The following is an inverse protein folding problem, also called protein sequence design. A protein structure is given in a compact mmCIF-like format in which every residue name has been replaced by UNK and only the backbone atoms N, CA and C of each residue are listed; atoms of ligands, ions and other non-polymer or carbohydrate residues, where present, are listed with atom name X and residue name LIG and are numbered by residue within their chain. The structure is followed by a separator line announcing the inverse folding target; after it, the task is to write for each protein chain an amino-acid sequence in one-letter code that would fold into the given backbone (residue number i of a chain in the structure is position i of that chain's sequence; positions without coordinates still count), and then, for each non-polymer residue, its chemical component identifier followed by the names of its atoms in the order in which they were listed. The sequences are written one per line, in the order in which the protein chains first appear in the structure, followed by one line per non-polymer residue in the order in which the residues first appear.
data_IF_815466654108
#
_entry.id   IF_815466654108
#
_cell.length_a   1.000
_cell.length_b   1.000
_cell.length_c   1.000
_cell.angle_alpha   90.00
_cell.angle_beta   90.00
_cell.angle_gamma   90.00
#
_symmetry.space_group_name_H-M   'P 1'
#
loop_
_entity.id
_entity.type
_entity.pdbx_description
1 polymer ?
#
# COMPACT_ATOMS: atom_id res chain seq x y z
N UNK A 1 37.25 1.63 -48.04
CA UNK A 1 37.34 2.69 -47.32
C UNK A 1 37.14 4.39 -47.69
N UNK A 2 36.28 4.68 -47.29
CA UNK A 2 35.71 6.14 -47.45
C UNK A 2 34.74 6.29 -49.00
N UNK A 3 33.60 6.73 -48.89
CA UNK A 3 32.00 7.46 -48.19
C UNK A 3 31.17 7.29 -48.74
N UNK A 4 29.85 7.24 -48.31
CA UNK A 4 28.63 7.18 -48.99
C UNK A 4 27.99 8.14 -48.52
N UNK A 5 27.80 9.12 -48.59
CA UNK A 5 27.02 10.47 -48.46
C UNK A 5 25.21 9.73 -48.48
N UNK A 6 24.72 9.98 -46.99
CA UNK A 6 22.90 9.97 -47.92
C UNK A 6 22.47 11.43 -46.51
N UNK A 7 22.42 12.57 -47.10
CA UNK A 7 21.40 13.38 -46.53
C UNK A 7 20.05 13.36 -46.94
N UNK A 8 18.90 13.74 -45.91
CA UNK A 8 17.77 13.70 -46.02
C UNK A 8 16.94 13.99 -44.92
N UNK A 9 15.95 14.55 -44.77
CA UNK A 9 15.41 16.14 -44.90
C UNK A 9 15.14 16.72 -43.54
N UNK A 10 15.34 18.01 -43.32
CA UNK A 10 13.96 18.64 -42.46
C UNK A 10 13.13 18.55 -43.14
N UNK A 11 11.66 18.35 -42.06
CA UNK A 11 10.69 19.49 -42.22
C UNK A 11 8.93 18.39 -41.33
N UNK A 12 9.16 19.79 -40.46
CA UNK A 12 7.32 19.56 -39.75
C UNK A 12 6.61 18.77 -38.76
N UNK A 13 6.49 18.97 -37.81
CA UNK A 13 5.18 18.82 -37.46
C UNK A 13 4.30 18.48 -37.95
N UNK A 14 3.48 17.32 -38.42
CA UNK A 14 1.86 16.89 -38.66
C UNK A 14 1.94 15.62 -38.61
N UNK A 15 0.80 14.76 -37.69
CA UNK A 15 0.61 13.51 -37.15
C UNK A 15 1.85 12.30 -37.22
N UNK A 16 1.61 12.20 -35.94
CA UNK A 16 2.63 11.67 -35.14
C UNK A 16 2.43 10.17 -34.25
N UNK A 17 2.90 8.76 -34.79
CA UNK A 17 2.38 7.30 -34.37
C UNK A 17 3.78 7.99 -33.26
N UNK A 18 3.41 7.43 -31.81
CA UNK A 18 4.08 7.36 -31.32
C UNK A 18 5.65 7.08 -30.66
N UNK A 19 6.76 7.98 -30.44
CA UNK A 19 7.65 8.19 -30.61
C UNK A 19 8.30 6.39 -30.25
N UNK A 20 9.24 5.74 -30.87
CA UNK A 20 9.62 4.50 -30.06
C UNK A 20 10.35 4.40 -28.95
N UNK A 21 10.40 3.49 -27.93
CA UNK A 21 10.45 3.78 -26.58
C UNK A 21 12.11 2.94 -26.91
N UNK A 22 13.24 3.74 -26.86
CA UNK A 22 14.49 3.65 -26.55
C UNK A 22 15.34 2.84 -25.33
N UNK A 23 15.97 1.79 -25.51
CA UNK A 23 16.29 1.77 -24.02
C UNK A 23 17.97 0.91 -24.25
N UNK A 24 18.69 0.92 -23.51
CA UNK A 24 20.16 0.09 -23.40
C UNK A 24 19.47 -1.11 -23.04
N UNK A 25 18.94 -1.52 -21.60
CA UNK A 25 18.91 -2.68 -21.34
C UNK A 25 16.90 -2.99 -21.11
N UNK A 26 16.41 -3.52 -21.11
CA UNK A 26 15.09 -3.95 -19.93
C UNK A 26 15.21 -4.56 -19.05
N UNK A 27 14.21 -4.29 -17.79
CA UNK A 27 13.92 -5.13 -16.68
C UNK A 27 12.47 -5.19 -16.77
N UNK A 28 12.16 -6.52 -15.87
CA UNK A 28 10.67 -6.89 -15.45
C UNK A 28 9.86 -6.64 -16.64
N UNK A 29 10.41 -6.92 -18.00
CA UNK A 29 9.37 -7.24 -18.91
C UNK A 29 8.47 -8.00 -18.98
N UNK A 30 7.28 -8.13 -18.95
CA UNK A 30 6.29 -8.82 -19.23
C UNK A 30 6.15 -9.20 -20.89
N UNK A 31 5.71 -10.43 -20.84
CA UNK A 31 5.30 -10.84 -22.54
C UNK A 31 3.99 -9.96 -23.32
N UNK A 32 4.67 -8.64 -24.08
CA UNK A 32 3.41 -7.71 -24.44
C UNK A 32 2.93 -8.00 -25.41
N UNK A 33 1.74 -8.36 -26.21
CA UNK A 33 1.48 -8.63 -27.59
C UNK A 33 0.71 -7.65 -28.38
N UNK A 34 0.78 -7.26 -29.52
CA UNK A 34 0.94 -6.66 -30.04
C UNK A 34 -0.89 -5.87 -30.69
N UNK A 35 -1.67 -6.58 -29.72
CA UNK A 35 -2.99 -6.60 -30.00
C UNK A 35 -3.46 -5.93 -28.42
N UNK A 36 -2.95 -5.74 -27.56
CA UNK A 36 -2.63 -4.96 -26.69
C UNK A 36 -3.46 -3.61 -26.73
N UNK A 37 -5.09 -3.46 -26.32
CA UNK A 37 -5.62 -2.37 -26.32
C UNK A 37 -5.43 -1.65 -24.58
N UNK A 38 -5.04 -2.51 -24.01
CA UNK A 38 -4.74 -1.30 -22.88
C UNK A 38 -3.93 0.35 -22.60
N UNK A 39 -4.18 1.05 -21.98
CA UNK A 39 -3.90 2.33 -21.11
C UNK A 39 -2.03 2.08 -21.27
N UNK A 40 -1.20 3.10 -22.09
CA UNK A 40 0.19 2.79 -21.68
C UNK A 40 0.21 4.08 -21.04
N UNK A 41 0.91 3.69 -19.27
CA UNK A 41 1.72 5.23 -18.68
C UNK A 41 3.04 4.70 -18.49
N UNK A 42 3.86 6.10 -18.66
CA UNK A 42 5.10 5.93 -19.37
C UNK A 42 5.42 6.64 -18.16
N UNK A 43 6.51 6.21 -17.18
CA UNK A 43 6.81 6.81 -16.13
C UNK A 43 8.25 7.25 -16.39
N UNK A 44 8.84 8.71 -16.21
CA UNK A 44 10.24 9.15 -16.49
C UNK A 44 10.60 9.35 -15.13
N UNK A 45 11.52 9.23 -14.78
CA UNK A 45 12.20 9.10 -13.67
C UNK A 45 13.73 9.14 -13.64
N UNK A 46 14.65 9.79 -12.71
CA UNK A 46 15.80 9.68 -11.91
C UNK A 46 15.58 9.48 -10.95
N UNK A 47 17.36 8.46 -10.76
CA UNK A 47 17.32 7.50 -9.71
C UNK A 47 18.74 8.06 -8.31
N UNK A 48 19.09 9.46 -9.33
CA UNK A 48 20.21 10.09 -8.74
C UNK A 48 19.99 10.15 -7.26
N UNK A 49 20.61 9.72 -6.25
CA UNK A 49 20.20 10.08 -4.72
C UNK A 49 20.08 11.33 -4.38
N UNK A 50 20.90 12.44 -5.25
CA UNK A 50 21.04 13.43 -4.74
C UNK A 50 19.80 14.26 -5.47
N UNK A 51 19.11 14.05 -6.05
CA UNK A 51 18.33 14.52 -6.87
C UNK A 51 16.40 14.06 -7.11
N UNK A 52 15.60 14.37 -5.78
CA UNK A 52 14.37 14.33 -5.76
C UNK A 52 14.38 12.73 -5.35
N UNK A 53 15.22 11.93 -5.05
CA UNK A 53 14.96 10.69 -4.88
C UNK A 53 13.66 10.24 -3.89
N UNK A 54 13.22 11.28 -3.09
CA UNK A 54 12.15 11.21 -2.21
C UNK A 54 10.45 11.10 -3.02
N UNK A 55 10.41 12.05 -4.24
CA UNK A 55 9.70 12.17 -5.03
C UNK A 55 9.42 11.03 -6.36
N UNK A 56 10.43 10.33 -6.87
CA UNK A 56 10.39 9.22 -7.60
C UNK A 56 9.83 8.00 -6.61
N UNK A 57 10.28 7.78 -5.49
CA UNK A 57 9.52 6.39 -4.79
C UNK A 57 8.64 7.14 -4.50
N UNK A 58 8.12 8.15 -4.18
CA UNK A 58 6.41 7.77 -3.64
C UNK A 58 5.51 7.75 -5.31
N UNK A 59 6.34 8.49 -6.53
CA UNK A 59 5.52 7.50 -7.73
C UNK A 59 5.36 5.81 -7.51
N UNK A 60 6.97 5.37 -7.31
CA UNK A 60 7.20 3.99 -7.80
C UNK A 60 5.68 3.51 -6.82
N UNK A 61 5.83 4.06 -5.84
CA UNK A 61 4.61 2.96 -4.06
C UNK A 61 3.07 3.22 -5.43
N UNK A 62 2.70 4.46 -5.77
CA UNK A 62 1.76 4.53 -6.02
C UNK A 62 1.46 3.41 -7.86
N UNK A 63 2.38 3.72 -8.51
CA UNK A 63 2.87 2.79 -9.56
C UNK A 63 2.07 1.39 -9.40
N UNK A 64 3.32 0.60 -8.58
CA UNK A 64 3.31 -0.60 -8.20
C UNK A 64 1.56 -1.03 -8.04
N UNK A 65 1.28 -0.09 -7.38
CA UNK A 65 -0.69 -0.54 -6.93
C UNK A 65 -1.10 -0.46 -8.50
N UNK A 66 -0.92 0.48 -9.42
CA UNK A 66 -1.43 0.46 -11.02
C UNK A 66 -1.51 -0.81 -11.58
N UNK A 67 -0.21 -1.17 -11.07
CA UNK A 67 0.54 -2.24 -11.93
C UNK A 67 -0.42 -3.90 -11.98
N UNK A 68 -1.19 -4.15 -10.43
CA UNK A 68 -2.35 -5.00 -10.18
C UNK A 68 -3.36 -4.46 -11.74
N UNK A 69 -3.54 -3.56 -12.10
CA UNK A 69 -4.87 -3.36 -12.78
C UNK A 69 -4.85 -3.51 -14.28
N UNK A 70 -5.56 -4.71 -14.83
CA UNK A 70 -5.31 -5.53 -16.35
C UNK A 70 -5.77 -4.46 -17.00
N UNK A 71 -6.46 -3.63 -16.79
CA UNK A 71 -6.35 -2.57 -18.07
C UNK A 71 -5.15 -1.38 -18.07
N UNK A 72 -4.35 -2.00 -17.91
CA UNK A 72 -2.85 -0.78 -17.76
C UNK A 72 -1.39 -1.57 -18.18
N UNK A 73 -1.17 -1.23 -18.59
CA UNK A 73 0.66 -0.92 -18.46
C UNK A 73 1.14 -0.29 -18.63
N UNK A 74 2.60 -0.73 -17.68
CA UNK A 74 3.15 0.49 -16.97
C UNK A 74 4.78 0.79 -17.58
N UNK A 75 5.65 1.26 -17.77
CA UNK A 75 7.15 1.56 -18.42
C UNK A 75 7.68 2.69 -18.02
N UNK A 76 8.64 2.08 -17.01
CA UNK A 76 9.51 3.00 -16.69
C UNK A 76 10.80 3.35 -17.18
N UNK A 77 10.93 4.66 -17.72
CA UNK A 77 12.12 4.96 -18.14
C UNK A 77 12.95 5.60 -17.74
N UNK A 78 14.62 5.58 -17.67
CA UNK A 78 15.48 6.26 -16.72
C UNK A 78 17.10 6.15 -17.68
N UNK A 79 17.20 7.53 -17.82
CA UNK A 79 18.91 7.48 -18.35
C UNK A 79 20.01 6.65 -17.94
N UNK A 80 19.55 6.54 -16.40
CA UNK A 80 20.59 5.76 -15.49
C UNK A 80 21.51 4.23 -15.98
N UNK A 81 22.40 3.74 -15.54
CA UNK A 81 22.78 2.69 -16.17
C UNK A 81 22.39 1.40 -15.25
N UNK A 82 22.20 0.24 -16.51
CA UNK A 82 21.56 -1.17 -16.24
C UNK A 82 21.87 -1.86 -14.84
N UNK A 83 23.29 -1.28 -14.28
CA UNK A 83 23.35 -1.55 -12.75
C UNK A 83 23.01 -0.66 -11.76
N UNK A 84 22.72 0.28 -11.83
CA UNK A 84 22.17 0.80 -11.20
C UNK A 84 20.42 0.74 -10.55
N UNK A 85 20.02 0.67 -11.89
CA UNK A 85 18.16 0.54 -12.35
C UNK A 85 18.06 -1.15 -11.88
N UNK A 86 19.05 -2.01 -11.60
CA UNK A 86 19.08 -3.42 -11.33
C UNK A 86 18.94 -3.03 -9.55
N UNK A 87 20.08 -2.44 -9.12
CA UNK A 87 19.55 -1.96 -7.28
C UNK A 87 18.62 -1.27 -7.36
N UNK A 88 18.40 -0.51 -7.69
CA UNK A 88 17.05 0.48 -7.30
C UNK A 88 16.39 -0.77 -7.44
N UNK A 89 15.18 -1.21 -8.88
CA UNK A 89 14.54 -2.94 -8.58
C UNK A 89 14.26 -3.43 -7.59
N UNK A 90 15.59 -3.40 -7.01
CA UNK A 90 15.61 -4.74 -5.72
C UNK A 90 15.22 -4.04 -4.65
N UNK A 91 15.69 -3.07 -3.98
CA UNK A 91 16.00 -2.41 -3.25
C UNK A 91 14.22 -1.77 -3.19
N UNK A 92 13.27 -1.34 -3.95
CA UNK A 92 11.98 -0.34 -4.07
C UNK A 92 10.96 -1.64 -4.87
N UNK A 93 11.49 -2.70 -4.71
CA UNK A 93 10.36 -3.85 -5.06
C UNK A 93 9.39 -3.49 -6.18
N UNK A 94 10.48 -2.77 -7.24
CA UNK A 94 9.68 -2.13 -8.65
C UNK A 94 8.93 -3.36 -9.30
N UNK A 95 7.48 -3.09 -9.86
CA UNK A 95 7.19 -4.40 -10.26
C UNK A 95 6.63 -4.08 -11.82
N UNK A 96 6.78 -2.94 -12.42
CA UNK A 96 6.84 -2.46 -13.27
C UNK A 96 8.02 -2.65 -14.60
N UNK A 97 8.09 -3.01 -15.87
CA UNK A 97 8.62 -2.67 -16.80
C UNK A 97 9.25 -1.83 -16.71
N UNK A 98 10.62 -1.91 -16.91
CA UNK A 98 12.04 -0.48 -16.50
C UNK A 98 12.66 -0.62 -18.09
N UNK A 99 12.76 0.65 -18.63
CA UNK A 99 14.02 0.79 -19.75
C UNK A 99 15.35 1.39 -19.23
N UNK A 100 16.44 1.07 -18.68
CA UNK A 100 17.95 1.33 -18.27
C UNK A 100 18.38 2.13 -19.47
N UNK A 101 19.02 3.50 -19.12
CA UNK A 101 19.99 3.92 -20.27
C UNK A 101 19.01 4.55 -21.44
N UNK A 102 17.73 4.89 -20.85
CA UNK A 102 16.69 5.00 -22.05
C UNK A 102 16.98 6.91 -22.58
N UNK A 103 17.35 7.23 -24.14
CA UNK A 103 16.97 8.49 -24.11
C UNK A 103 15.46 9.03 -24.42
N UNK A 104 14.92 8.26 -24.13
CA UNK A 104 13.15 8.30 -24.96
C UNK A 104 12.96 9.86 -24.13
N UNK A 105 13.28 10.58 -22.56
CA UNK A 105 12.62 11.78 -22.54
C UNK A 105 12.56 12.51 -23.14
N UNK A 106 13.95 12.85 -24.40
CA UNK A 106 13.66 13.92 -25.17
C UNK A 106 12.91 14.07 -26.55
N UNK A 107 12.64 12.82 -27.13
CA UNK A 107 11.66 12.39 -27.85
C UNK A 107 10.16 12.92 -27.59
N UNK A 108 10.01 12.32 -26.29
CA UNK A 108 8.27 12.71 -25.25
C UNK A 108 8.36 14.35 -24.68
N UNK A 109 9.48 14.92 -24.81
CA UNK A 109 9.82 16.70 -24.58
C UNK A 109 9.63 16.48 -23.11
N UNK A 110 10.23 15.48 -22.12
CA UNK A 110 10.38 15.34 -20.36
C UNK A 110 11.61 16.41 -20.40
N UNK A 111 11.45 17.91 -19.62
CA UNK A 111 12.85 18.19 -19.09
C UNK A 111 12.43 18.30 -17.32
N UNK A 112 11.48 17.81 -17.17
CA UNK A 112 12.08 17.69 -15.13
C UNK A 112 11.35 15.93 -15.13
N UNK A 113 12.16 16.04 -14.37
CA UNK A 113 11.81 14.23 -13.83
C UNK A 113 11.37 14.18 -11.89
N UNK A 114 10.42 13.34 -11.71
CA UNK A 114 9.82 11.98 -11.96
C UNK A 114 8.71 13.18 -12.75
N UNK A 115 7.74 12.17 -14.14
CA UNK A 115 7.19 12.38 -14.86
C UNK A 115 6.43 11.21 -15.13
N UNK A 116 4.77 11.47 -15.17
CA UNK A 116 3.76 10.59 -16.19
C UNK A 116 3.09 10.95 -17.34
N UNK A 117 3.34 10.08 -18.29
CA UNK A 117 2.43 10.11 -19.06
C UNK A 117 1.34 9.27 -19.85
N UNK A 118 0.78 9.13 -19.96
CA UNK A 118 -0.21 8.62 -20.35
C UNK A 118 -0.92 8.81 -21.96
N UNK A 119 -0.17 6.85 -22.49
CA UNK A 119 -1.22 7.31 -23.45
C UNK A 119 -2.50 6.23 -23.92
N UNK A 120 -3.31 7.12 -24.83
CA UNK A 120 -4.57 5.93 -24.24
C UNK A 120 -4.88 6.47 -25.91
N UNK A 121 -4.66 4.55 -26.43
CA UNK A 121 -4.88 4.21 -28.42
C UNK A 121 -6.38 4.43 -28.43
N UNK A 122 -7.64 4.68 -27.58
CA UNK A 122 -8.82 4.42 -27.55
C UNK A 122 -9.55 6.12 -27.78
N UNK A 123 -9.28 6.82 -27.02
CA UNK A 123 -9.39 8.06 -26.96
C UNK A 123 -8.84 8.91 -28.57
N UNK A 124 -8.10 8.51 -29.84
CA UNK A 124 -7.45 8.71 -30.94
C UNK A 124 -8.56 9.04 -32.06
N UNK A 125 -9.91 9.36 -32.27
CA UNK A 125 -11.12 8.95 -33.03
C UNK A 125 -10.97 11.04 -33.13
N UNK A 126 -10.19 11.53 -33.86
CA UNK A 126 -11.01 12.76 -34.55
C UNK A 126 -12.09 13.03 -35.75
N UNK A 127 -12.39 13.91 -36.02
CA UNK A 127 -13.45 13.82 -36.73
C UNK A 127 -13.50 13.38 -38.63
N UNK A 128 -11.97 12.68 -38.35
CA UNK A 128 -11.78 13.28 -39.91
C UNK A 128 -11.00 11.28 -40.14
N UNK A 129 -11.07 10.48 -39.28
CA UNK A 129 -11.42 8.99 -39.19
C UNK A 129 -10.20 8.43 -39.15
N UNK A 130 -8.48 8.98 -38.96
CA UNK A 130 -7.67 8.75 -38.64
C UNK A 130 -7.66 8.62 -37.26
N UNK A 131 -7.17 7.19 -36.50
CA UNK A 131 -6.82 7.02 -35.28
C UNK A 131 -5.26 7.52 -35.12
N UNK A 132 -5.18 8.46 -34.34
CA UNK A 132 -3.64 9.05 -33.73
C UNK A 132 -4.07 8.95 -31.96
N UNK A 133 -3.12 8.24 -31.54
CA UNK A 133 -3.25 7.55 -29.84
C UNK A 133 -2.97 8.89 -29.33
N UNK A 134 -4.26 9.73 -28.19
CA UNK A 134 -3.95 10.82 -27.30
C UNK A 134 -2.83 10.31 -26.60
N UNK A 135 -1.87 11.35 -25.85
CA UNK A 135 -1.22 11.47 -24.74
C UNK A 135 -1.79 13.01 -23.97
N UNK A 136 -1.77 12.87 -22.39
CA UNK A 136 -2.47 13.28 -21.52
C UNK A 136 -0.86 13.34 -20.63
N UNK A 137 -0.70 14.58 -19.99
CA UNK A 137 0.05 14.53 -18.34
C UNK A 137 -1.11 13.48 -17.51
N UNK A 138 -0.71 13.19 -16.46
CA UNK A 138 -0.74 12.57 -15.12
C UNK A 138 -0.01 13.11 -14.10
N UNK A 139 -0.59 14.03 -13.24
CA UNK A 139 0.00 14.23 -11.90
C UNK A 139 -0.16 12.77 -10.32
N UNK A 140 1.20 13.45 -9.41
CA UNK A 140 1.07 12.03 -8.88
C UNK A 140 -0.64 12.32 -8.11
N UNK A 141 -1.38 13.52 -8.04
CA UNK A 141 -2.36 13.33 -6.99
C UNK A 141 -3.85 12.35 -8.12
N UNK A 142 -3.77 12.59 -9.34
CA UNK A 142 -4.64 12.25 -10.53
C UNK A 142 -4.33 10.75 -10.29
N UNK A 143 -2.82 10.30 -10.56
CA UNK A 143 -2.49 8.82 -9.57
C UNK A 143 -3.19 8.18 -8.80
N UNK A 144 -2.93 8.98 -7.58
CA UNK A 144 -3.69 8.70 -6.14
C UNK A 144 -5.06 8.67 -6.10
N UNK A 145 -5.66 9.52 -6.60
CA UNK A 145 -6.96 9.56 -7.20
C UNK A 145 -7.55 8.24 -7.58
N UNK A 146 -7.28 8.06 -8.80
CA UNK A 146 -7.24 6.82 -9.70
C UNK A 146 -7.36 5.55 -8.89
N UNK A 147 -6.06 5.60 -8.14
CA UNK A 147 -6.41 4.38 -7.64
C UNK A 147 -7.03 4.06 -6.27
N UNK A 148 -7.02 5.08 -5.43
CA UNK A 148 -8.51 5.18 -4.62
C UNK A 148 -9.74 5.34 -4.96
N UNK A 149 -10.16 5.40 -6.44
CA UNK A 149 -11.41 5.48 -7.20
C UNK A 149 -11.28 4.19 -7.46
N UNK A 150 -10.26 3.28 -8.25
CA UNK A 150 -10.57 2.22 -8.70
C UNK A 150 -9.65 0.86 -7.39
N UNK A 151 -9.51 1.54 -6.21
CA UNK A 151 -9.61 0.74 -4.96
C UNK A 151 -11.15 -0.65 -5.04
N UNK A 152 -10.84 -1.19 -5.34
CA UNK A 152 -12.39 -1.92 -4.76
C UNK A 152 -13.16 -1.98 -3.98
N UNK A 153 -14.50 -1.92 -3.65
CA UNK A 153 -15.40 -2.31 -2.93
C UNK A 153 -14.69 -3.23 -2.24
N UNK A 154 -15.07 -3.94 -0.71
CA UNK A 154 -14.88 -5.19 0.17
C UNK A 154 -15.23 -6.25 -0.74
N UNK A 155 -16.50 -6.21 -1.65
CA UNK A 155 -17.53 -7.56 -2.22
C UNK A 155 -16.47 -7.43 -3.63
N UNK A 156 -15.49 -6.59 -4.19
CA UNK A 156 -14.92 -6.63 -5.23
C UNK A 156 -13.92 -7.26 -5.36
N UNK A 157 -13.28 -7.63 -4.30
CA UNK A 157 -11.97 -8.03 -4.24
C UNK A 157 -11.46 -9.65 -4.19
N UNK A 158 -12.77 -10.30 -4.47
CA UNK A 158 -12.96 -11.50 -4.42
C UNK A 158 -13.94 -11.80 -4.94
N UNK A 159 -15.04 -11.81 -6.39
CA UNK A 159 -15.93 -12.38 -6.98
C UNK A 159 -16.30 -13.53 -7.33
N UNK A 160 -15.11 -14.58 -6.81
CA UNK A 160 -15.38 -16.03 -6.92
C UNK A 160 -15.72 -16.16 -5.77
N UNK A 161 -15.50 -15.98 -4.44
CA UNK A 161 -15.89 -16.17 -3.04
C UNK A 161 -17.51 -15.46 -3.28
N UNK A 162 -17.83 -14.43 -3.95
CA UNK A 162 -19.53 -14.37 -3.61
C UNK A 162 -20.28 -15.16 -4.41
N UNK A 163 -19.42 -16.32 -5.49
CA UNK A 163 -20.69 -17.33 -6.68
C UNK A 163 -20.26 -18.62 -5.39
N UNK A 164 -19.74 -19.03 -4.42
CA UNK A 164 -19.33 -20.11 -3.52
C UNK A 164 -21.00 -19.95 -3.04
N UNK A 165 -21.31 -21.35 -2.51
CA UNK A 165 -22.16 -21.53 -1.47
C UNK A 165 -21.62 -21.59 -0.59
N UNK A 166 -22.52 -21.85 0.92
CA UNK A 166 -21.97 -22.44 2.47
C UNK A 166 -21.04 -23.43 2.43
N UNK A 167 -20.94 -24.72 2.18
CA UNK A 167 -20.43 -25.70 2.02
C UNK A 167 -19.15 -25.23 0.80
N UNK A 168 -18.87 -24.80 -0.02
CA UNK A 168 -18.04 -24.55 -0.65
C UNK A 168 -17.38 -23.50 0.12
N UNK A 169 -17.93 -22.72 0.64
CA UNK A 169 -16.90 -21.50 1.78
C UNK A 169 -16.49 -22.11 2.68
N UNK A 170 -17.06 -23.26 2.94
CA UNK A 170 -16.70 -23.73 4.51
C UNK A 170 -15.20 -24.71 4.20
N UNK A 171 -15.21 -25.52 3.19
CA UNK A 171 -14.31 -26.16 2.19
C UNK A 171 -13.13 -25.14 2.12
N UNK A 172 -13.38 -23.81 1.59
CA UNK A 172 -12.11 -23.23 1.53
C UNK A 172 -11.62 -22.67 2.60
N UNK A 173 -12.49 -22.46 4.06
CA UNK A 173 -11.70 -21.98 4.69
C UNK A 173 -11.04 -22.75 5.35
N UNK A 174 -11.21 -23.86 5.17
CA UNK A 174 -10.25 -25.28 5.73
C UNK A 174 -8.84 -25.34 4.85
N UNK A 175 -9.07 -25.18 3.62
CA UNK A 175 -7.80 -25.03 2.64
C UNK A 175 -6.52 -24.23 3.07
N UNK A 176 -5.58 -24.59 2.44
CA UNK A 176 -4.61 -23.71 2.40
C UNK A 176 -4.23 -22.15 1.52
N UNK A 177 -5.56 -21.69 1.53
CA UNK A 177 -5.85 -20.25 1.49
C UNK A 177 -5.68 -19.50 2.21
N UNK A 178 -4.84 -18.35 1.33
CA UNK A 178 -4.01 -16.83 2.20
C UNK A 178 -5.11 -16.31 3.23
N UNK A 179 -4.57 -15.83 3.86
CA UNK A 179 -5.21 -15.71 5.34
C UNK A 179 -6.52 -14.47 4.59
N UNK A 180 -6.08 -13.16 3.88
CA UNK A 180 -6.73 -12.28 3.65
C UNK A 180 -8.44 -12.83 2.93
N UNK A 181 -7.91 -13.76 2.39
CA UNK A 181 -8.78 -14.47 1.42
C UNK A 181 -9.64 -15.51 2.08
N UNK A 182 -9.84 -15.85 3.50
CA UNK A 182 -9.74 -17.16 4.24
C UNK A 182 -10.97 -15.51 5.26
N UNK A 183 -10.11 -14.81 5.39
CA UNK A 183 -10.89 -13.78 6.57
C UNK A 183 -12.58 -13.26 5.21
N UNK A 184 -12.26 -13.14 3.61
CA UNK A 184 -13.06 -12.89 3.25
C UNK A 184 -14.65 -13.85 2.91
N UNK A 185 -13.45 -15.04 3.00
CA UNK A 185 -14.93 -15.62 2.97
C UNK A 185 -15.76 -16.33 4.15
N UNK A 186 -14.98 -15.64 5.23
CA UNK A 186 -15.85 -15.54 6.45
C UNK A 186 -16.87 -14.80 6.40
N UNK A 187 -16.37 -13.39 5.90
CA UNK A 187 -17.93 -12.22 5.63
C UNK A 187 -18.59 -13.18 4.48
N UNK A 188 -18.80 -13.06 3.39
CA UNK A 188 -19.73 -14.43 2.93
C UNK A 188 -20.18 -15.44 3.56
N UNK A 189 -19.53 -16.32 4.34
CA UNK A 189 -20.65 -17.12 4.98
C UNK A 189 -21.56 -16.47 6.12
N UNK A 190 -20.95 -15.64 6.43
CA UNK A 190 -22.02 -14.86 7.34
C UNK A 190 -23.13 -14.74 6.50
N UNK A 191 -22.79 -13.37 5.89
CA UNK A 191 -24.33 -13.24 4.75
C UNK A 191 -24.89 -14.81 3.94
N UNK A 192 -24.57 -15.90 4.06
CA UNK A 192 -25.46 -16.32 3.39
C UNK A 192 -26.17 -17.47 4.69
N UNK A 193 -25.62 -17.66 6.16
CA UNK A 193 -26.02 -18.26 7.11
C UNK A 193 -26.62 -17.67 7.64
N UNK A 194 -27.87 -18.82 8.61
CA UNK A 194 -28.64 -17.84 9.73
C UNK A 194 -27.61 -17.51 10.75
N UNK A 195 -28.25 -16.41 11.59
CA UNK A 195 -27.42 -15.74 12.68
C UNK A 195 -26.95 -16.97 13.90
N UNK A 196 -27.62 -18.02 14.06
CA UNK A 196 -27.26 -18.71 14.95
C UNK A 196 -26.55 -20.34 14.57
N UNK A 197 -26.87 -21.03 13.25
CA UNK A 197 -26.25 -21.02 12.62
C UNK A 197 -24.01 -20.62 12.74
N UNK A 198 -24.22 -19.73 12.10
CA UNK A 198 -22.83 -18.97 12.11
C UNK A 198 -22.16 -19.02 13.43
N UNK A 199 -23.21 -18.34 14.91
CA UNK A 199 -22.36 -18.69 15.92
C UNK A 199 -21.77 -19.92 15.84
N UNK A 200 -23.08 -20.72 16.00
CA UNK A 200 -21.92 -22.31 16.52
C UNK A 200 -21.16 -22.90 15.58
N UNK A 201 -21.07 -22.04 13.94
CA UNK A 201 -19.90 -22.62 13.52
C UNK A 201 -18.50 -21.96 13.32
N UNK A 202 -18.64 -20.59 14.33
CA UNK A 202 -17.56 -19.98 14.29
C UNK A 202 -16.71 -19.97 15.59
N UNK A 203 -17.65 -20.65 16.67
CA UNK A 203 -17.19 -20.79 18.10
C UNK A 203 -16.54 -22.33 17.81
N UNK A 204 -16.49 -23.03 16.71
CA UNK A 204 -16.15 -24.55 16.88
C UNK A 204 -14.85 -23.78 15.87
N UNK A 205 -15.10 -22.94 14.65
CA UNK A 205 -14.26 -22.71 13.97
C UNK A 205 -12.43 -21.99 14.07
N UNK A 206 -13.10 -21.03 15.62
CA UNK A 206 -12.05 -20.24 16.18
C UNK A 206 -11.20 -20.60 16.90
N UNK A 207 -11.70 -21.91 17.36
CA UNK A 207 -10.46 -23.02 18.02
C UNK A 207 -9.59 -23.75 17.68
N UNK A 208 -9.35 -23.84 15.98
CA UNK A 208 -8.76 -23.77 15.02
C UNK A 208 -7.41 -23.28 14.27
N UNK A 209 -9.05 -22.15 14.03
CA UNK A 209 -8.13 -21.15 12.86
C UNK A 209 -7.27 -20.69 13.13
N UNK A 210 -6.11 -20.62 12.31
CA UNK A 210 -4.46 -20.16 12.63
C UNK A 210 -4.58 -18.94 12.30
N UNK A 211 -4.87 -18.54 11.09
CA UNK A 211 -4.83 -17.06 10.58
C UNK A 211 -5.71 -16.64 11.63
N UNK A 212 -4.93 -15.29 11.79
CA UNK A 212 -5.51 -13.99 12.88
C UNK A 212 -6.51 -13.27 12.58
N UNK A 213 -6.29 -13.22 10.73
CA UNK A 213 -7.54 -12.00 10.40
C UNK A 213 -8.90 -12.90 9.97
N UNK A 214 -8.66 -13.83 9.81
CA UNK A 214 -9.92 -14.96 9.23
C UNK A 214 -10.40 -15.34 10.66
N UNK A 215 -9.94 -15.40 12.54
CA UNK A 215 -10.44 -15.48 13.51
C UNK A 215 -11.14 -14.61 14.06
N UNK A 216 -10.12 -13.38 13.47
CA UNK A 216 -10.33 -11.95 13.61
C UNK A 216 -12.14 -11.36 13.21
N UNK A 217 -11.84 -11.87 12.02
CA UNK A 217 -13.58 -12.03 11.10
C UNK A 217 -14.46 -12.99 12.05
N UNK A 218 -14.36 -13.91 12.01
CA UNK A 218 -15.11 -14.98 12.68
C UNK A 218 -15.57 -14.13 14.19
N UNK A 219 -14.82 -14.10 14.91
CA UNK A 219 -14.75 -12.85 16.24
C UNK A 219 -15.81 -12.16 15.99
N UNK A 220 -16.35 -11.39 15.07
CA UNK A 220 -16.94 -10.32 14.66
C UNK A 220 -17.64 -10.58 14.68
N UNK A 221 -17.92 -10.87 13.23
CA UNK A 221 -19.41 -11.52 12.89
C UNK A 221 -19.76 -12.38 13.81
N UNK A 222 -19.71 -13.41 14.72
CA UNK A 222 -20.20 -13.83 16.12
C UNK A 222 -20.96 -12.37 17.18
N UNK A 223 -20.00 -11.83 17.06
CA UNK A 223 -20.82 -10.68 17.94
C UNK A 223 -22.30 -10.32 17.50
N UNK A 224 -21.89 -10.08 16.03
CA UNK A 224 -22.78 -9.06 15.06
C UNK A 224 -24.25 -9.53 15.30
N UNK A 225 -23.80 -11.49 15.04
CA UNK A 225 -24.92 -12.20 15.04
C UNK A 225 -25.60 -12.24 16.50
N UNK A 226 -25.11 -12.05 17.49
CA UNK A 226 -25.37 -11.82 18.71
C UNK A 226 -26.12 -10.29 19.08
N UNK A 227 -25.97 -9.96 17.65
CA UNK A 227 -27.07 -8.44 17.82
C UNK A 227 -25.64 -6.99 18.92
N UNK A 228 -24.96 -7.53 18.98
CA UNK A 228 -23.55 -6.23 19.69
C UNK A 228 -22.99 -5.57 18.76
N UNK A 229 -23.29 -4.78 18.90
CA UNK A 229 -22.88 -3.55 17.72
C UNK A 229 -21.13 -3.41 17.98
N UNK A 230 -20.67 -4.13 16.79
CA UNK A 230 -19.05 -3.55 17.02
C UNK A 230 -19.05 -2.79 15.71
N UNK A 231 -18.56 -2.11 16.45
CA UNK A 231 -17.94 -0.45 15.75
C UNK A 231 -16.52 -0.72 14.71
N UNK A 232 -16.41 -2.16 14.97
CA UNK A 232 -14.70 -2.14 14.47
C UNK A 232 -14.41 -2.32 12.77
N UNK A 233 -15.70 -2.27 12.52
CA UNK A 233 -15.19 -2.43 10.84
C UNK A 233 -15.56 -1.04 10.17
N UNK A 234 -15.80 0.02 10.88
CA UNK A 234 -15.76 1.55 10.83
C UNK A 234 -14.27 1.82 10.73
N UNK A 235 -14.25 3.46 9.75
CA UNK A 235 -13.07 3.56 9.77
C UNK A 235 -12.65 4.26 11.30
N UNK A 236 -11.52 4.34 11.73
CA UNK A 236 -10.94 4.97 12.82
C UNK A 236 -10.92 6.61 13.16
N UNK A 237 -10.89 6.73 14.31
CA UNK A 237 -10.67 8.53 14.51
C UNK A 237 -9.72 9.28 13.57
N UNK A 238 -8.55 8.72 13.43
CA UNK A 238 -7.52 9.25 12.43
C UNK A 238 -8.05 9.33 10.53
N UNK A 239 -8.57 7.67 10.82
CA UNK A 239 -8.56 7.17 9.09
C UNK A 239 -10.03 8.36 9.29
N UNK A 240 -10.84 8.66 9.85
CA UNK A 240 -11.94 9.84 9.78
C UNK A 240 -11.45 11.10 9.09
N UNK A 241 -10.34 11.16 9.91
CA UNK A 241 -9.23 12.53 10.22
C UNK A 241 -8.93 12.75 9.08
N UNK A 242 -8.09 11.87 8.50
CA UNK A 242 -7.36 11.96 7.61
C UNK A 242 -8.56 12.03 6.18
N UNK A 243 -9.45 11.08 5.94
CA UNK A 243 -10.15 11.69 4.67
C UNK A 243 -11.01 12.64 5.08
N UNK A 244 -11.45 13.33 5.69
CA UNK A 244 -12.14 14.61 5.97
C UNK A 244 -10.34 15.90 5.69
N UNK A 245 -9.56 15.65 5.80
CA UNK A 245 -8.24 16.46 5.49
C UNK A 245 -8.25 16.34 4.14
N UNK A 246 -8.18 15.17 3.22
CA UNK A 246 -8.42 14.85 2.39
C UNK A 246 -9.33 15.79 0.93
N UNK A 247 -10.19 15.76 1.27
CA UNK A 247 -11.37 16.39 1.31
C UNK A 247 -11.48 17.86 0.92
N UNK A 248 -11.15 18.91 2.14
CA UNK A 248 -10.59 20.02 2.32
C UNK A 248 -9.32 20.26 2.83
N UNK A 249 -8.57 19.87 2.04
CA UNK A 249 -7.05 20.30 2.79
C UNK A 249 -6.63 21.69 3.21
N UNK A 250 -7.09 22.54 2.75
CA UNK A 250 -7.02 23.89 3.28
C UNK A 250 -7.61 24.34 3.90
N UNK A 251 -8.73 23.91 4.54
CA UNK A 251 -9.12 24.30 6.05
C UNK A 251 -8.31 24.15 7.13
N UNK A 252 -8.43 25.59 7.97
CA UNK A 252 -7.67 26.22 9.04
C UNK A 252 -7.63 24.90 10.07
N UNK A 253 -8.72 24.38 10.08
CA UNK A 253 -8.68 23.30 11.52
C UNK A 253 -7.27 22.29 10.99
N UNK A 254 -6.90 21.99 9.72
CA UNK A 254 -5.68 20.91 9.71
C UNK A 254 -4.42 21.98 9.95
N UNK A 255 -4.31 22.99 9.95
CA UNK A 255 -2.73 24.16 10.21
C UNK A 255 -1.61 23.45 11.02
N UNK A 256 -2.40 22.83 12.52
CA UNK A 256 -1.96 22.25 13.03
C UNK A 256 -0.62 20.96 12.65
N UNK A 257 -1.86 20.06 11.76
CA UNK A 257 -0.86 18.95 11.27
C UNK A 257 -0.01 19.53 10.16
N UNK A 258 -0.39 20.20 9.24
CA UNK A 258 0.49 20.96 8.57
C UNK A 258 2.01 21.63 8.94
N UNK A 259 1.77 22.09 10.18
CA UNK A 259 3.01 22.40 10.83
C UNK A 259 3.78 21.36 11.30
N UNK A 260 3.32 20.54 11.79
CA UNK A 260 3.56 19.10 12.25
C UNK A 260 4.83 18.24 11.03
N UNK A 261 3.82 18.18 10.03
CA UNK A 261 4.71 17.69 8.36
C UNK A 261 5.40 18.56 8.22
N UNK A 262 5.53 19.85 8.32
CA UNK A 262 6.86 21.08 7.50
C UNK A 262 7.59 20.85 8.69
N UNK A 263 8.05 20.52 9.77
CA UNK A 263 8.45 20.49 10.71
C UNK A 263 10.37 20.31 10.16
N UNK A 264 11.46 20.29 9.85
CA UNK A 264 12.95 19.66 9.49
C UNK A 264 12.85 18.87 9.50
N UNK A 265 13.58 18.02 8.87
CA UNK A 265 13.77 16.32 8.84
C UNK A 265 14.53 16.19 10.33
N UNK A 266 16.02 17.24 10.23
CA UNK A 266 16.35 17.05 11.64
C UNK A 266 15.51 16.57 13.55
N UNK A 267 14.45 18.07 12.99
CA UNK A 267 13.79 17.88 14.26
C UNK A 267 12.35 16.65 14.44
N UNK A 268 12.24 15.96 13.32
CA UNK A 268 11.64 14.88 13.20
C UNK A 268 12.79 13.72 13.36
N UNK A 269 13.71 13.85 13.29
CA UNK A 269 14.32 12.55 13.73
C UNK A 269 15.01 12.04 14.62
N UNK A 270 15.09 13.14 15.52
CA UNK A 270 14.79 12.66 17.06
C UNK A 270 14.04 12.01 17.18
N UNK A 271 14.14 10.22 17.78
CA UNK A 271 12.76 9.66 18.28
C UNK A 271 11.76 10.19 19.88
N UNK A 272 12.64 10.64 20.37
CA UNK A 272 12.30 11.20 21.91
C UNK A 272 11.49 12.48 21.44
N UNK A 273 11.62 13.36 20.85
CA UNK A 273 10.89 14.87 20.26
C UNK A 273 9.83 14.34 19.40
N UNK A 274 9.88 13.10 18.67
CA UNK A 274 9.04 12.56 18.28
C UNK A 274 7.60 12.02 18.95
N UNK A 275 8.09 11.24 19.76
CA UNK A 275 6.86 10.61 20.90
C UNK A 275 6.55 11.64 21.42
N UNK A 276 7.62 13.19 22.06
CA UNK A 276 6.88 13.92 22.79
C UNK A 276 5.74 14.32 22.35
N UNK A 277 6.09 14.96 20.91
CA UNK A 277 5.16 15.62 20.51
C UNK A 277 3.53 14.73 20.09
N UNK A 278 3.99 13.38 20.39
CA UNK A 278 2.62 12.30 20.22
C UNK A 278 1.89 12.87 21.48
N UNK A 279 2.74 12.78 22.57
CA UNK A 279 2.31 12.90 23.70
C UNK A 279 1.44 13.80 24.21
N UNK A 280 1.83 14.82 23.30
CA UNK A 280 1.54 16.17 23.55
C UNK A 280 0.11 16.57 22.98
N UNK A 281 -0.30 15.91 21.96
CA UNK A 281 -1.39 15.62 20.86
C UNK A 281 -2.11 14.16 21.77
N UNK A 282 -2.37 14.40 23.25
CA UNK A 282 -3.29 13.23 23.40
C UNK A 282 -4.74 13.86 23.22
N UNK A 283 -5.63 14.87 23.04
CA UNK A 283 -6.40 15.20 22.71
C UNK A 283 -7.64 14.00 22.04
N UNK A 284 -8.96 14.01 21.63
CA UNK A 284 -9.66 13.31 21.01
C UNK A 284 -10.17 14.53 19.46
N UNK A 285 -9.32 15.63 19.52
CA UNK A 285 -9.16 16.28 18.35
C UNK A 285 -9.34 15.52 16.85
N UNK A 286 -9.75 15.73 16.07
CA UNK A 286 -9.35 15.19 15.05
C UNK A 286 -7.88 15.42 14.52
N UNK A 287 -7.58 16.42 14.70
CA UNK A 287 -6.20 17.01 14.52
C UNK A 287 -5.17 16.47 15.45
N UNK A 288 -5.10 15.66 16.71
CA UNK A 288 -4.39 15.05 17.49
C UNK A 288 -4.37 13.89 17.10
N UNK A 289 -5.33 13.47 16.59
CA UNK A 289 -5.38 11.88 16.18
C UNK A 289 -4.88 12.18 15.21
N UNK A 290 -4.53 12.87 13.75
CA UNK A 290 -3.77 12.96 12.62
C UNK A 290 -2.44 13.05 13.02
N UNK A 291 -2.13 14.43 14.36
CA UNK A 291 -0.59 14.53 14.64
C UNK A 291 0.19 12.92 15.20
N UNK A 292 -0.63 12.29 16.35
CA UNK A 292 -0.30 11.29 16.88
C UNK A 292 -0.27 9.87 15.73
N UNK A 293 -1.00 9.62 14.98
CA UNK A 293 -0.55 9.04 13.14
C UNK A 293 0.35 9.31 12.60
N UNK A 294 1.08 10.68 12.56
CA UNK A 294 2.07 10.94 12.20
C UNK A 294 3.05 10.68 12.49
N UNK A 295 3.00 10.95 13.84
CA UNK A 295 4.45 10.78 14.87
C UNK A 295 4.67 9.08 15.01
N UNK A 296 3.52 8.77 14.95
CA UNK A 296 3.80 7.06 14.76
C UNK A 296 4.36 6.50 13.40
N UNK A 297 3.74 7.25 12.65
CA UNK A 297 4.73 6.73 11.06
C UNK A 297 6.15 7.30 11.07
N UNK A 298 6.01 8.37 11.61
CA UNK A 298 7.56 8.65 11.74
C UNK A 298 8.38 7.85 12.61
N UNK A 299 8.00 7.73 14.16
CA UNK A 299 9.06 6.29 14.51
C UNK A 299 9.02 5.42 13.83
N UNK A 300 7.82 4.82 12.91
CA UNK A 300 8.06 3.50 11.85
C UNK A 300 9.38 3.56 11.04
N UNK A 301 9.08 4.55 10.33
CA UNK A 301 10.21 4.95 9.04
C UNK A 301 12.19 5.07 9.80
N UNK A 302 12.02 4.89 10.92
CA UNK A 302 13.20 5.14 11.80
C UNK A 302 13.46 3.43 12.60
N UNK A 303 12.84 2.25 12.40
CA UNK A 303 13.02 1.23 12.86
C UNK A 303 14.40 0.60 12.07
N UNK A 304 15.00 1.54 11.35
CA UNK A 304 16.47 0.55 10.57
C UNK A 304 17.28 2.08 10.88
N UNK A 305 17.18 2.94 11.57
CA UNK A 305 18.44 3.99 12.50
C UNK A 305 19.19 3.19 13.68
N UNK A 306 20.26 4.04 13.90
CA UNK A 306 20.91 3.62 15.55
C UNK A 306 19.71 4.12 16.29
N UNK A 307 18.76 4.70 16.36
CA UNK A 307 18.15 4.72 17.78
C UNK A 307 16.94 3.47 18.40
N UNK A 308 17.43 2.07 17.26
CA UNK A 308 16.47 1.26 17.57
C UNK A 308 15.73 1.30 19.18
N UNK A 309 16.60 0.55 20.11
CA UNK A 309 16.14 0.77 21.47
C UNK A 309 15.58 1.87 21.41
N UNK A 310 15.35 3.03 21.44
CA UNK A 310 14.46 3.94 21.67
C UNK A 310 13.10 4.32 21.25
N UNK A 311 13.16 4.07 19.90
CA UNK A 311 12.15 3.62 18.80
C UNK A 311 11.23 2.52 19.63
N UNK A 312 12.14 1.27 19.53
CA UNK A 312 11.10 -0.17 20.15
C UNK A 312 10.38 0.52 21.04
N UNK A 313 10.84 1.04 22.37
CA UNK A 313 10.48 1.53 24.20
C UNK A 313 9.26 2.56 23.32
N UNK A 314 8.75 3.51 22.60
CA UNK A 314 8.32 4.25 22.31
C UNK A 314 7.01 3.33 21.65
N UNK A 315 7.01 2.57 20.33
CA UNK A 315 5.88 2.28 20.25
C UNK A 315 5.46 0.91 20.52
N UNK A 316 5.97 0.55 21.82
CA UNK A 316 6.04 -0.56 23.07
C UNK A 316 4.56 0.46 23.64
N UNK A 317 4.68 1.44 24.33
CA UNK A 317 4.13 2.32 24.85
C UNK A 317 2.99 3.17 23.89
N UNK A 318 2.79 3.23 22.34
CA UNK A 318 2.00 3.70 22.06
C UNK A 318 1.23 2.62 21.30
N UNK A 319 1.40 1.29 21.55
CA UNK A 319 0.62 -0.09 21.08
C UNK A 319 -0.49 -0.13 22.27
N UNK A 320 0.26 0.04 23.37
CA UNK A 320 -0.59 -0.38 24.80
C UNK A 320 -1.85 0.79 25.14
N UNK A 321 -1.54 2.20 24.95
CA UNK A 321 -1.87 3.20 25.21
C UNK A 321 -3.00 4.15 24.21
N UNK A 322 -2.65 4.53 23.03
CA UNK A 322 -2.95 5.15 22.04
C UNK A 322 -5.08 5.21 22.05
N UNK A 323 -6.00 5.37 21.56
CA UNK A 323 -7.29 5.18 21.86
C UNK A 323 -7.87 4.44 20.54
N UNK A 324 -6.56 5.28 19.46
CA UNK A 324 -7.12 5.06 18.06
C UNK A 324 -6.44 3.89 17.67
N UNK A 325 -7.24 3.09 17.68
CA UNK A 325 -6.95 1.77 16.72
C UNK A 325 -5.80 1.40 15.32
N UNK A 326 -6.44 2.25 14.54
CA UNK A 326 -5.14 2.39 13.57
C UNK A 326 -4.03 2.96 14.10
N UNK A 327 -4.01 3.70 14.95
CA UNK A 327 -2.49 3.98 15.43
C UNK A 327 -1.75 2.90 16.05
N UNK A 328 -2.44 2.38 17.02
CA UNK A 328 -2.01 0.89 17.62
C UNK A 328 -1.26 -0.14 16.81
N UNK A 329 -2.52 -0.36 15.42
CA UNK A 329 -2.41 -0.83 14.55
C UNK A 329 -0.68 -0.96 14.02
N UNK A 330 -0.58 0.51 13.63
CA UNK A 330 0.95 1.33 12.51
C UNK A 330 1.51 0.52 13.88
N UNK A 331 1.98 1.05 15.36
CA UNK A 331 2.77 0.96 15.98
C UNK A 331 3.13 -0.80 16.39
N UNK A 332 2.27 -1.33 16.12
CA UNK A 332 2.14 -3.13 15.91
C UNK A 332 3.01 -3.40 14.80
N UNK A 333 2.67 -2.96 13.37
CA UNK A 333 3.90 -3.18 12.50
C UNK A 333 5.01 -2.64 12.30
N UNK A 334 4.87 -1.19 13.05
CA UNK A 334 6.93 -0.96 13.27
C UNK A 334 7.34 -1.80 14.47
N UNK A 335 7.24 -2.26 14.99
CA UNK A 335 7.41 -3.00 16.12
C UNK A 335 7.93 -4.51 15.24
N UNK A 336 7.42 -4.78 14.46
CA UNK A 336 7.44 -6.18 13.97
C UNK A 336 9.31 -5.59 12.67
N UNK A 337 8.90 -4.61 12.61
CA UNK A 337 10.20 -4.09 11.57
C UNK A 337 11.69 -3.39 12.81
N UNK A 338 11.44 -3.13 13.45
CA UNK A 338 12.50 -2.73 14.79
C UNK A 338 13.16 -3.88 15.76
N UNK A 339 12.05 -5.01 16.25
CA UNK A 339 12.35 -6.25 16.83
C UNK A 339 12.92 -6.76 15.93
N UNK A 340 14.05 -8.29 16.80
CA UNK A 340 14.71 -8.82 16.25
C UNK A 340 13.56 -10.08 16.23
N UNK A 341 13.88 -10.85 15.09
CA UNK A 341 13.59 -12.29 15.66
C UNK A 341 13.82 -12.78 16.67
N UNK A 342 13.27 -13.18 17.68
CA UNK A 342 13.39 -13.86 18.64
C UNK A 342 13.15 -13.05 20.19
N UNK A 343 12.59 -11.81 19.92
CA UNK A 343 13.05 -10.49 20.75
C UNK A 343 11.26 -10.79 21.38
N UNK A 344 11.53 -12.16 22.48
CA UNK A 344 10.27 -12.93 23.08
C UNK A 344 9.77 -11.68 24.10
N UNK A 345 10.29 -10.99 24.49
CA UNK A 345 9.85 -9.79 25.05
C UNK A 345 8.31 -8.81 24.62
N UNK A 346 9.21 -8.93 23.40
CA UNK A 346 8.23 -7.76 22.59
C UNK A 346 7.20 -8.48 22.06
N UNK A 347 7.39 -10.05 21.76
CA UNK A 347 6.25 -10.91 21.42
C UNK A 347 5.23 -11.51 22.67
N UNK A 348 5.54 -11.81 23.77
CA UNK A 348 4.70 -11.62 25.09
C UNK A 348 3.57 -10.37 24.97
N UNK A 349 4.56 -9.41 25.32
CA UNK A 349 3.77 -8.26 25.33
C UNK A 349 2.92 -8.05 24.43
N UNK A 350 2.82 -8.16 22.78
CA UNK A 350 1.67 -7.84 22.07
C UNK A 350 0.65 -9.27 22.31
N UNK A 351 0.92 -10.48 22.68
CA UNK A 351 0.10 -11.15 22.61
C UNK A 351 -0.44 -10.96 24.13
N UNK A 352 -0.07 -10.28 24.93
CA UNK A 352 -0.92 -9.90 26.27
C UNK A 352 -2.01 -8.92 26.01
N UNK A 353 -1.39 -7.54 25.00
CA UNK A 353 -2.60 -6.66 24.40
C UNK A 353 -3.30 -7.27 23.77
N UNK A 354 -3.40 -8.10 22.52
CA UNK A 354 -4.61 -8.83 21.62
C UNK A 354 -5.14 -9.51 22.57
N UNK A 355 -5.12 -10.12 23.91
CA UNK A 355 -6.00 -10.92 24.55
C UNK A 355 -7.07 -9.62 25.16
N UNK A 356 -6.66 -8.67 24.99
CA UNK A 356 -7.55 -7.63 25.90
C UNK A 356 -7.85 -6.26 24.71
N UNK A 357 -7.49 -6.22 23.41
CA UNK A 357 -7.46 -5.57 22.14
C UNK A 357 -9.17 -5.69 21.74
N UNK A 358 -9.98 -4.43 22.18
CA UNK A 358 -11.28 -4.66 21.42
C UNK A 358 -11.56 -4.76 19.94
N UNK A 359 -10.54 -3.90 19.03
CA UNK A 359 -10.81 -3.78 17.84
C UNK A 359 -10.27 -4.96 16.99
N UNK A 360 -11.53 -5.97 17.34
CA UNK A 360 -11.21 -7.39 16.67
C UNK A 360 -10.54 -8.00 15.30
N UNK A 361 -10.64 -7.03 14.20
CA UNK A 361 -10.75 -7.27 12.63
C UNK A 361 -9.71 -6.87 11.90
N UNK A 362 -8.63 -6.04 12.92
CA UNK A 362 -7.62 -5.09 12.35
C UNK A 362 -6.35 -5.13 13.41
N UNK A 363 -6.37 -4.40 14.22
CA UNK A 363 -5.50 -4.40 15.19
C UNK A 363 -5.38 -5.50 16.44
N UNK A 364 -5.84 -6.71 17.15
CA UNK A 364 -6.12 -7.43 17.42
C UNK A 364 -5.41 -8.82 16.37
N UNK A 365 -5.58 -9.17 15.14
CA UNK A 365 -4.65 -9.79 14.04
C UNK A 365 -3.43 -9.30 13.84
N UNK A 366 -3.58 -8.23 13.78
CA UNK A 366 -1.82 -7.66 13.68
C UNK A 366 -1.15 -7.61 15.24
N UNK A 367 -1.59 -7.91 16.32
CA UNK A 367 -0.81 -7.85 17.55
C UNK A 367 -0.49 -9.30 17.46
N UNK A 368 -1.65 -10.47 16.96
CA UNK A 368 -1.15 -11.95 17.39
C UNK A 368 -0.02 -12.64 16.01
N UNK A 369 0.11 -11.94 14.82
CA UNK A 369 0.79 -11.90 13.23
C UNK A 369 2.18 -11.21 13.98
N UNK A 370 2.00 -10.16 14.20
CA UNK A 370 3.44 -9.49 14.66
C UNK A 370 4.09 -10.32 16.01
N UNK A 371 3.36 -10.58 16.94
CA UNK A 371 4.04 -11.69 17.90
C UNK A 371 4.35 -12.56 17.58
N UNK A 372 3.88 -13.67 16.52
CA UNK A 372 4.44 -14.66 16.16
C UNK A 372 5.30 -14.19 15.08
N UNK A 373 5.74 -13.80 14.02
CA UNK A 373 6.64 -13.21 13.31
C UNK A 373 7.61 -12.62 14.45
N UNK A 374 7.49 -12.37 15.31
CA UNK A 374 8.97 -12.43 16.33
C UNK A 374 9.15 -12.99 17.01
N UNK A 375 8.43 -14.43 17.49
CA UNK A 375 9.06 -15.44 17.60
C UNK A 375 10.10 -16.34 16.74
N UNK A 376 8.58 -16.74 15.29
CA UNK A 376 9.25 -17.81 14.37
C UNK A 376 10.24 -17.06 13.44
N UNK A 377 9.77 -16.09 13.02
CA UNK A 377 10.56 -15.62 11.64
C UNK A 377 10.08 -15.82 10.83
N UNK A 378 8.67 -16.25 10.88
CA UNK A 378 7.49 -16.34 9.37
C UNK A 378 6.76 -15.50 9.13
N UNK A 379 6.89 -14.60 8.36
CA UNK A 379 5.85 -13.90 7.36
C UNK A 379 4.74 -14.44 7.35
N UNK A 380 4.49 -15.44 7.32
CA UNK A 380 2.96 -16.27 6.65
C UNK A 380 2.09 -16.67 7.84
N UNK A 381 1.04 -17.01 7.83
CA UNK A 381 -0.07 -16.96 8.78
C UNK A 381 -0.11 -18.57 8.38
N UNK A 382 0.29 -19.47 6.96
CA UNK A 382 0.19 -21.03 6.91
C UNK A 382 0.61 -21.60 8.23
N UNK A 383 1.64 -21.02 8.77
CA UNK A 383 2.01 -21.82 10.11
C UNK A 383 1.98 -21.49 11.77
N UNK A 384 0.96 -20.46 11.62
CA UNK A 384 0.23 -19.80 13.00
C UNK A 384 -0.59 -21.08 13.68
N UNK A 385 0.55 -22.01 14.46
CA UNK A 385 -0.38 -22.98 15.35
C UNK A 385 -1.00 -22.47 16.32
N UNK A 386 -2.33 -22.95 17.01
CA UNK A 386 -2.78 -22.30 17.80
C UNK A 386 -2.25 -22.58 18.89
N UNK A 387 -2.13 -21.53 20.19
CA UNK A 387 -1.78 -21.94 21.32
C UNK A 387 -3.04 -22.02 22.58
N UNK A 388 -3.22 -23.43 23.05
CA UNK A 388 -4.24 -23.81 23.59
C UNK A 388 -4.71 -23.06 24.68
#
# INVERSE_FOLDING_TARGET
MILGLFVWPTILLAGGQSPELQAVRWFNNPVFRLEDDRKVLLFFFDIDPNKDARETLRHVEQINVLTKQKDWVVIGLTSARPSEVESFIREHRVRFTVGAGSKSSRDYKVDRFPRLIVVDRKSGKRETGEAAPGFSEMDLEALTRMNRSAAPQASDFWPELSKMDVAELRDYLESDAHGMDRAGAVGHLFEQMGNEEFVRYAEDRIKVETDPWARGKLRYYTEVARGVRADDDGPSPSARALTAMNEDPTNEIWAPIRAYEALPEAERADADKVFSIYQSSSGDSPVDSLIRRAATTDLWRRCASSHQPVVRKRLLQIAAADPDASIRMIACMALGKVCAVGDTEAADFLESLAEHEPETVRTKPMMEYVSHYLRTGQEESETMTPRP
#
